data_IF_642539811949
#
_entry.id   IF_642539811949
#
_cell.length_a   1.000
_cell.length_b   1.000
_cell.length_c   1.000
_cell.angle_alpha   90.00
_cell.angle_beta   90.00
_cell.angle_gamma   90.00
#
_symmetry.space_group_name_H-M   'P 1'
#
loop_
_entity.id
_entity.type
_entity.pdbx_description
1 polymer ?
#
# COMPACT_ATOMS: atom_id res chain seq x y z
N UNK A 1 -54.38 21.25 -10.67
CA UNK A 1 -53.40 19.72 -10.94
C UNK A 1 -52.02 19.98 -11.75
N UNK A 2 -51.83 21.41 -12.24
CA UNK A 2 -50.32 21.92 -12.18
C UNK A 2 -49.60 22.20 -11.60
N UNK A 3 -49.81 22.90 -10.11
CA UNK A 3 -49.79 22.75 -8.78
C UNK A 3 -48.84 21.57 -8.24
N UNK A 4 -49.10 20.30 -8.25
CA UNK A 4 -49.02 19.39 -7.62
C UNK A 4 -47.41 18.93 -8.63
N UNK A 5 -47.88 18.83 -10.11
CA UNK A 5 -46.60 18.69 -10.78
C UNK A 5 -45.21 19.57 -10.47
N UNK A 6 -45.74 20.81 -10.40
CA UNK A 6 -44.44 21.74 -10.04
C UNK A 6 -43.61 21.14 -8.85
N UNK A 7 -44.71 21.17 -7.87
CA UNK A 7 -44.31 20.68 -6.52
C UNK A 7 -43.17 19.39 -6.74
N UNK A 8 -43.62 18.12 -7.39
CA UNK A 8 -42.84 16.97 -6.90
C UNK A 8 -41.84 17.18 -8.29
N UNK A 9 -41.53 18.31 -9.19
CA UNK A 9 -40.54 18.19 -10.02
C UNK A 9 -39.64 19.20 -9.08
N UNK A 10 -39.92 19.73 -8.19
CA UNK A 10 -39.14 20.65 -7.64
C UNK A 10 -38.13 19.88 -6.50
N UNK A 11 -38.90 18.92 -5.88
CA UNK A 11 -38.88 18.09 -4.69
C UNK A 11 -37.40 16.69 -5.67
N UNK A 12 -37.73 16.38 -6.71
CA UNK A 12 -37.13 15.84 -7.32
C UNK A 12 -35.51 16.56 -7.64
N UNK A 13 -35.49 17.56 -7.82
CA UNK A 13 -34.75 18.75 -8.20
C UNK A 13 -33.74 18.34 -6.75
N UNK A 14 -33.95 18.67 -5.99
CA UNK A 14 -33.70 19.04 -4.42
C UNK A 14 -32.65 17.44 -4.06
N UNK A 15 -33.63 16.75 -3.78
CA UNK A 15 -33.23 15.24 -3.90
C UNK A 15 -31.67 14.71 -4.62
N UNK A 16 -32.09 15.21 -6.05
CA UNK A 16 -30.68 14.82 -6.95
C UNK A 16 -29.76 15.81 -6.39
N UNK A 17 -29.64 17.03 -6.07
CA UNK A 17 -28.87 18.02 -5.51
C UNK A 17 -28.10 17.16 -4.21
N UNK A 18 -29.16 16.82 -3.56
CA UNK A 18 -28.55 16.37 -1.99
C UNK A 18 -27.77 15.52 -1.90
N UNK A 19 -28.07 14.37 -2.97
CA UNK A 19 -27.83 12.94 -3.56
C UNK A 19 -25.79 13.15 -4.18
N UNK A 20 -26.43 14.41 -4.63
CA UNK A 20 -25.20 14.73 -5.02
C UNK A 20 -23.93 15.00 -4.43
N UNK A 21 -24.44 16.59 -3.35
CA UNK A 21 -23.41 16.58 -3.00
C UNK A 21 -22.95 15.81 -1.47
N UNK A 22 -23.51 14.97 -1.43
CA UNK A 22 -23.66 13.73 -0.08
C UNK A 22 -22.16 12.71 -0.83
N UNK A 23 -22.44 12.56 -2.03
CA UNK A 23 -21.34 12.06 -3.30
C UNK A 23 -20.19 12.55 -2.64
N UNK A 24 -19.89 13.65 -3.49
CA UNK A 24 -19.14 14.62 -3.21
C UNK A 24 -18.27 14.46 -2.25
N UNK A 25 -18.66 14.80 -0.98
CA UNK A 25 -18.73 15.06 0.48
C UNK A 25 -18.14 13.64 0.59
N UNK A 26 -19.06 12.20 0.36
CA UNK A 26 -17.61 11.10 1.07
C UNK A 26 -16.74 11.10 0.02
N UNK A 27 -16.47 11.19 -1.05
CA UNK A 27 -15.24 11.33 -2.12
C UNK A 27 -14.23 12.28 -0.93
N UNK A 28 -14.57 13.60 -0.76
CA UNK A 28 -13.15 14.53 -0.26
C UNK A 28 -13.02 13.58 1.28
N UNK A 29 -14.20 13.06 1.93
CA UNK A 29 -13.32 12.61 2.88
C UNK A 29 -13.24 11.08 3.25
N UNK A 30 -12.71 10.39 2.31
CA UNK A 30 -12.27 8.75 1.54
C UNK A 30 -10.41 9.50 1.69
N UNK A 31 -9.49 9.20 3.01
CA UNK A 31 -8.31 9.11 2.91
C UNK A 31 -7.24 8.75 2.23
N UNK A 32 -6.76 9.40 1.87
CA UNK A 32 -5.34 9.17 0.38
C UNK A 32 -4.99 7.51 0.71
N UNK A 33 -5.38 6.47 0.62
CA UNK A 33 -4.55 4.87 0.74
C UNK A 33 -3.47 5.45 0.45
N UNK A 34 -2.25 5.32 0.94
CA UNK A 34 -1.25 5.24 1.33
C UNK A 34 -0.46 3.89 0.78
N UNK A 35 -0.22 3.43 -0.16
CA UNK A 35 0.68 2.24 -0.53
C UNK A 35 1.81 2.35 0.95
N UNK A 36 1.86 1.38 1.93
CA UNK A 36 2.71 1.20 2.96
C UNK A 36 3.76 0.49 2.36
N UNK A 37 5.06 1.25 3.07
CA UNK A 37 6.50 0.95 1.98
C UNK A 37 6.85 -0.52 1.69
N UNK A 38 5.55 -1.56 2.31
CA UNK A 38 5.74 -3.08 1.84
C UNK A 38 5.67 -3.21 0.32
N UNK A 39 4.46 -2.44 0.49
CA UNK A 39 3.74 -2.59 -1.20
C UNK A 39 4.77 -1.33 -2.39
N UNK A 40 5.26 -0.18 -2.03
CA UNK A 40 6.14 0.23 -3.11
C UNK A 40 7.15 -0.31 -3.19
N UNK A 41 7.89 -1.36 -2.26
CA UNK A 41 9.23 -1.90 -2.50
C UNK A 41 8.90 -3.32 -3.48
N UNK A 42 7.71 -3.62 -2.87
CA UNK A 42 7.23 -5.16 -3.93
C UNK A 42 7.08 -4.24 -5.29
N UNK A 43 5.67 -3.87 -6.17
CA UNK A 43 6.43 -3.03 -7.30
C UNK A 43 7.35 -2.52 -7.71
N UNK A 44 8.27 -2.12 -7.03
CA UNK A 44 10.02 -2.14 -7.29
C UNK A 44 10.40 -2.98 -7.35
N UNK A 45 10.38 -3.42 -6.88
CA UNK A 45 11.62 -5.56 -6.88
C UNK A 45 10.68 -5.88 -8.29
N UNK A 46 9.25 -6.02 -8.68
CA UNK A 46 8.70 -6.40 -9.59
C UNK A 46 9.20 -6.16 -10.89
N UNK A 47 9.30 -4.50 -11.14
CA UNK A 47 9.68 -3.79 -12.08
C UNK A 47 11.20 -3.84 -12.37
N UNK A 48 11.97 -3.88 -11.53
CA UNK A 48 13.19 -3.74 -11.49
C UNK A 48 14.06 -5.55 -12.03
N UNK A 49 13.15 -6.53 -11.14
CA UNK A 49 13.65 -7.88 -11.82
C UNK A 49 13.39 -8.05 -13.48
N UNK A 50 12.46 -7.51 -13.64
CA UNK A 50 11.64 -7.91 -14.56
C UNK A 50 12.55 -7.03 -15.70
N UNK A 51 13.10 -6.03 -15.19
CA UNK A 51 13.49 -5.49 -16.53
C UNK A 51 15.24 -5.57 -16.03
N UNK A 52 16.00 -6.34 -15.60
CA UNK A 52 16.86 -6.91 -15.49
C UNK A 52 17.10 -8.45 -15.91
N UNK A 53 15.87 -9.00 -16.72
CA UNK A 53 15.06 -10.31 -17.25
C UNK A 53 15.60 -11.44 -16.29
N UNK A 54 15.04 -11.27 -15.22
CA UNK A 54 14.51 -12.36 -14.07
C UNK A 54 13.02 -12.35 -14.50
N UNK A 55 12.64 -13.40 -14.52
CA UNK A 55 11.20 -14.30 -15.00
C UNK A 55 11.24 -15.50 -14.11
N UNK A 56 9.73 -16.00 -13.51
CA UNK A 56 9.74 -17.27 -13.36
C UNK A 56 10.59 -18.38 -13.40
N UNK A 57 10.92 -19.70 -12.55
CA UNK A 57 11.10 -19.11 -11.41
C UNK A 57 11.88 -18.31 -10.65
N UNK A 58 13.02 -17.82 -10.85
CA UNK A 58 14.15 -17.34 -9.74
C UNK A 58 13.18 -15.86 -9.44
N UNK A 59 12.45 -15.34 -10.08
CA UNK A 59 11.58 -14.13 -9.76
C UNK A 59 10.79 -14.12 -8.11
N UNK A 60 10.15 -15.32 -8.28
CA UNK A 60 9.24 -15.88 -7.29
C UNK A 60 10.71 -15.85 -5.91
N UNK A 61 11.63 -16.48 -6.03
CA UNK A 61 12.49 -16.53 -4.72
C UNK A 61 13.05 -15.66 -4.34
N UNK A 62 13.35 -14.28 -5.43
CA UNK A 62 13.86 -13.42 -4.80
C UNK A 62 12.75 -12.52 -4.06
N UNK A 63 11.72 -11.99 -4.61
CA UNK A 63 10.22 -11.75 -3.79
C UNK A 63 9.95 -11.97 -2.52
N UNK A 64 10.46 -13.55 -2.19
CA UNK A 64 10.55 -14.58 -0.93
C UNK A 64 11.27 -13.93 -0.57
N UNK A 65 12.61 -13.90 -0.72
CA UNK A 65 13.91 -13.71 0.13
C UNK A 65 13.17 -12.06 0.37
N UNK A 66 13.16 -10.93 -0.38
CA UNK A 66 12.92 -9.72 0.14
C UNK A 66 12.29 -9.62 1.29
N UNK A 67 10.62 -10.26 0.87
CA UNK A 67 9.55 -10.03 2.23
C UNK A 67 10.14 -10.60 3.14
N UNK A 68 10.71 -11.65 3.37
CA UNK A 68 11.77 -12.44 4.54
C UNK A 68 12.71 -11.31 5.13
N UNK A 69 13.25 -10.81 4.55
CA UNK A 69 14.29 -9.72 4.98
C UNK A 69 13.35 -8.51 5.42
N UNK A 70 12.30 -7.80 4.74
CA UNK A 70 11.85 -7.03 5.15
C UNK A 70 10.56 -7.11 6.43
N UNK A 71 10.49 -8.41 6.85
CA UNK A 71 9.85 -8.55 8.26
C UNK A 71 10.25 -8.70 9.15
N UNK A 72 11.49 -9.34 9.22
CA UNK A 72 12.81 -9.39 10.22
C UNK A 72 13.22 -7.92 10.62
N UNK A 73 13.39 -7.28 9.80
CA UNK A 73 14.00 -5.85 9.77
C UNK A 73 12.63 -4.55 10.47
N UNK A 74 11.38 -5.28 10.10
CA UNK A 74 10.16 -4.56 10.40
C UNK A 74 10.11 -4.79 11.92
N UNK A 75 10.04 -6.39 12.15
CA UNK A 75 10.12 -6.47 13.43
C UNK A 75 11.08 -6.05 14.28
N UNK A 76 12.77 -6.34 14.30
CA UNK A 76 13.52 -5.40 15.13
C UNK A 76 13.04 -4.82 15.47
N UNK A 77 12.23 -3.46 15.50
CA UNK A 77 11.79 -2.14 15.66
C UNK A 77 11.23 -2.51 17.05
N UNK A 78 10.22 -3.68 17.12
CA UNK A 78 9.28 -3.42 17.93
C UNK A 78 9.13 -5.01 18.83
N UNK A 79 9.58 -6.11 18.23
CA UNK A 79 9.55 -7.48 18.42
C UNK A 79 8.37 -7.85 18.51
N UNK A 80 7.44 -7.23 17.68
CA UNK A 80 5.86 -8.08 17.82
C UNK A 80 5.89 -9.68 17.82
N UNK A 81 6.32 -10.35 16.70
CA UNK A 81 6.79 -11.60 16.13
C UNK A 81 7.63 -12.45 16.20
N UNK A 82 8.05 -13.74 16.27
CA UNK A 82 9.49 -14.14 16.11
C UNK A 82 9.45 -13.90 14.91
N UNK A 83 10.98 -13.81 14.99
CA UNK A 83 12.10 -13.30 13.89
C UNK A 83 12.32 -14.12 12.79
N UNK A 84 12.04 -14.58 11.76
CA UNK A 84 12.10 -15.70 10.45
C UNK A 84 13.58 -15.77 10.51
N UNK A 85 14.53 -15.42 10.19
CA UNK A 85 15.97 -15.26 10.14
C UNK A 85 16.93 -15.12 10.84
N UNK A 86 16.32 -13.31 11.16
CA UNK A 86 17.31 -12.64 11.87
C UNK A 86 17.02 -12.06 13.07
N UNK A 87 17.37 -12.19 14.12
CA UNK A 87 16.80 -11.92 15.24
C UNK A 87 17.98 -10.49 15.82
N UNK A 88 17.25 -9.71 15.81
CA UNK A 88 17.65 -8.04 15.97
C UNK A 88 16.64 -7.66 16.97
N UNK A 89 16.96 -7.12 18.18
CA UNK A 89 16.64 -5.73 18.53
C UNK A 89 17.10 -4.36 18.17
N UNK A 90 15.75 -3.28 17.84
CA UNK A 90 16.80 -2.06 16.97
C UNK A 90 15.34 -1.01 17.50
N UNK A 91 15.03 -0.67 18.97
CA UNK A 91 14.25 0.15 19.24
C UNK A 91 14.31 1.25 19.59
N UNK A 92 13.35 2.44 18.42
CA UNK A 92 13.29 3.79 17.73
C UNK A 92 13.76 3.75 16.84
N UNK A 93 13.79 2.64 16.12
CA UNK A 93 14.24 2.54 14.28
C UNK A 93 12.73 2.51 13.68
N UNK A 94 12.96 3.72 12.66
CA UNK A 94 11.53 3.82 11.87
C UNK A 94 11.02 2.24 11.08
N UNK A 95 9.97 1.73 11.22
CA UNK A 95 9.54 0.55 10.47
C UNK A 95 9.70 0.84 8.69
N UNK A 96 9.31 2.23 8.50
CA UNK A 96 9.38 1.78 7.35
C UNK A 96 11.26 2.23 6.70
N UNK A 97 11.41 2.69 7.49
CA UNK A 97 12.77 2.81 6.98
C UNK A 97 13.74 1.64 7.32
N UNK A 98 13.38 0.96 7.73
CA UNK A 98 13.56 -0.25 8.35
C UNK A 98 13.50 -1.37 6.79
N UNK A 99 12.13 -0.87 6.61
CA UNK A 99 11.59 -2.13 5.62
C UNK A 99 12.00 -1.23 4.05
N UNK A 100 12.54 -0.21 3.82
CA UNK A 100 13.45 0.12 2.78
C UNK A 100 14.48 -0.15 2.69
N UNK A 101 15.73 -0.18 3.78
CA UNK A 101 16.48 -0.83 3.49
C UNK A 101 17.26 -2.13 3.83
N UNK A 102 15.91 -2.78 4.24
CA UNK A 102 16.01 -4.35 4.03
C UNK A 102 15.54 -4.77 2.41
N UNK A 103 14.80 -4.20 1.89
CA UNK A 103 14.29 -4.11 0.51
C UNK A 103 15.48 -3.66 -0.26
N UNK A 104 15.57 -2.81 -0.41
CA UNK A 104 17.10 -2.45 -1.12
C UNK A 104 17.97 -3.46 -1.07
N UNK A 105 18.78 -3.66 -0.01
CA UNK A 105 19.63 -4.33 0.59
C UNK A 105 19.46 -5.76 -0.03
N UNK A 106 18.76 -6.54 -0.04
CA UNK A 106 18.43 -7.65 -0.86
C UNK A 106 18.45 -7.67 -2.69
N UNK A 107 17.59 -6.61 -2.73
CA UNK A 107 17.79 -6.27 -4.55
C UNK A 107 18.95 -5.80 -4.56
N UNK A 108 20.19 -5.06 -4.42
CA UNK A 108 21.12 -4.60 -4.68
C UNK A 108 21.96 -5.97 -4.77
N UNK A 109 22.34 -6.71 -3.79
CA UNK A 109 22.78 -7.91 -3.95
C UNK A 109 22.23 -9.24 -5.23
N UNK A 110 20.89 -9.17 -5.35
CA UNK A 110 20.68 -9.98 -6.52
C UNK A 110 20.81 -10.14 -7.75
N UNK A 111 20.77 -8.23 -7.79
CA UNK A 111 20.59 -7.82 -9.23
C UNK A 111 21.40 -6.22 -9.28
N UNK A 112 22.76 -6.54 -8.87
CA UNK A 112 23.73 -4.88 -8.53
C UNK A 112 23.64 -4.14 -10.41
#
# INVERSE_FOLDING_TARGET
MFLKFKIEQIIHSRQLRLIVAMLLAAVGLAGTARADMVTDWNQTAITTLSAAGVRFPPQTRALAMMHAAIFDAVNATNHRYISYAVDIYAPGASPEAAAAAAAHGVLLNLIP
#
